data_IF_359599255049
#
_entry.id   IF_359599255049
#
_cell.length_a   1.000
_cell.length_b   1.000
_cell.length_c   1.000
_cell.angle_alpha   90.00
_cell.angle_beta   90.00
_cell.angle_gamma   90.00
#
_symmetry.space_group_name_H-M   'P 1'
#
loop_
_entity.id
_entity.type
_entity.pdbx_description
1 polymer ?
#
# COMPACT_ATOMS: atom_id res chain seq x y z
N UNK A 1 -6.76 -26.89 -5.91
CA UNK A 1 -6.84 -25.12 -6.35
C UNK A 1 -5.77 -24.83 -4.82
N UNK A 2 -4.25 -24.34 -5.42
CA UNK A 2 -3.93 -23.35 -4.39
C UNK A 2 -4.35 -22.14 -4.13
N UNK A 3 -4.84 -21.66 -3.11
CA UNK A 3 -5.73 -20.74 -3.00
C UNK A 3 -4.33 -19.46 -3.25
N UNK A 4 -5.08 -18.24 -3.87
CA UNK A 4 -3.92 -17.26 -3.84
C UNK A 4 -3.11 -16.46 -2.72
N UNK A 5 -2.05 -16.58 -2.71
CA UNK A 5 -1.02 -16.65 -1.81
C UNK A 5 -0.83 -15.18 -1.82
N UNK A 6 -1.57 -14.46 -0.63
CA UNK A 6 -1.67 -13.13 0.08
C UNK A 6 -0.27 -12.63 0.79
N UNK A 7 -0.01 -11.72 0.71
CA UNK A 7 1.43 -11.26 1.33
C UNK A 7 0.57 -11.43 3.13
N UNK A 8 1.38 -11.86 4.14
CA UNK A 8 1.26 -10.96 5.35
C UNK A 8 2.28 -9.69 5.42
N UNK A 9 1.55 -8.56 5.68
CA UNK A 9 1.85 -7.31 5.65
C UNK A 9 2.03 -6.52 7.22
N UNK A 10 3.29 -5.42 7.30
CA UNK A 10 3.45 -5.33 8.34
C UNK A 10 3.66 -3.86 8.16
N UNK A 11 3.08 -2.71 8.89
CA UNK A 11 3.93 -1.30 8.70
C UNK A 11 4.18 -0.84 10.38
N UNK A 12 5.35 -0.37 10.02
CA UNK A 12 6.45 0.24 11.74
C UNK A 12 6.84 1.29 10.89
N UNK A 13 7.17 2.25 12.00
CA UNK A 13 7.19 3.44 12.54
C UNK A 13 8.19 3.48 13.75
N UNK A 14 9.88 4.28 12.92
CA UNK A 14 10.08 4.26 13.76
C UNK A 14 11.03 6.03 13.74
N UNK A 15 10.32 6.35 15.47
CA UNK A 15 10.67 7.42 15.61
C UNK A 15 12.06 8.00 16.41
N UNK A 16 13.12 8.59 15.72
CA UNK A 16 14.09 8.51 16.35
C UNK A 16 14.35 10.06 17.32
N UNK A 17 14.72 10.01 18.48
CA UNK A 17 14.67 11.49 19.19
C UNK A 17 16.83 11.63 19.88
N UNK A 18 16.38 12.82 19.41
CA UNK A 18 17.96 12.97 20.20
C UNK A 18 18.14 14.37 20.30
N UNK A 19 18.81 15.54 20.40
CA UNK A 19 18.92 16.83 20.83
C UNK A 19 19.71 18.07 20.40
N UNK A 20 18.61 19.23 19.78
CA UNK A 20 18.83 19.84 19.15
C UNK A 20 19.89 20.93 19.68
N UNK A 21 20.89 21.60 18.31
CA UNK A 21 21.80 22.24 18.33
C UNK A 21 22.44 23.14 17.53
N UNK A 22 23.13 23.72 17.60
CA UNK A 22 23.57 25.12 16.46
C UNK A 22 24.76 23.94 15.77
N UNK A 23 24.04 23.22 14.76
CA UNK A 23 25.20 22.66 13.49
C UNK A 23 26.39 23.40 13.05
N UNK A 24 26.47 24.83 13.62
CA UNK A 24 27.76 25.19 12.97
C UNK A 24 29.45 25.58 14.14
N UNK A 25 28.42 25.96 15.42
CA UNK A 25 29.18 26.75 16.53
C UNK A 25 29.11 25.34 17.22
N UNK A 26 27.85 24.45 17.88
CA UNK A 26 28.53 23.10 19.03
C UNK A 26 27.58 22.12 18.59
N UNK A 27 28.26 21.54 17.33
CA UNK A 27 27.25 20.21 16.83
C UNK A 27 27.43 18.79 17.85
N UNK A 28 28.55 19.30 18.94
CA UNK A 28 29.25 18.35 19.83
C UNK A 28 28.14 18.55 20.92
N UNK A 29 27.35 19.46 21.45
CA UNK A 29 26.08 19.13 22.04
C UNK A 29 24.92 17.96 21.98
N UNK A 30 25.06 18.05 20.39
CA UNK A 30 23.73 17.81 20.01
C UNK A 30 23.98 16.48 20.14
N UNK A 31 22.74 15.74 20.02
CA UNK A 31 22.65 14.21 19.19
C UNK A 31 21.33 14.13 18.28
N UNK A 32 22.17 13.71 16.92
CA UNK A 32 21.85 14.01 15.59
C UNK A 32 20.52 12.95 15.40
N UNK A 33 19.19 13.60 15.77
CA UNK A 33 18.23 11.95 14.82
C UNK A 33 18.48 11.71 13.58
N UNK A 34 18.42 12.80 12.57
CA UNK A 34 18.70 12.03 11.44
C UNK A 34 20.02 11.26 11.48
N UNK A 35 21.25 11.40 11.59
CA UNK A 35 22.41 10.26 11.38
C UNK A 35 21.61 8.88 12.18
N UNK A 36 20.62 9.40 13.15
CA UNK A 36 20.41 7.55 13.66
C UNK A 36 18.87 7.68 12.48
N UNK A 37 18.53 8.06 11.66
CA UNK A 37 17.51 7.11 10.82
C UNK A 37 18.60 6.98 9.65
N UNK A 38 19.37 7.44 9.38
CA UNK A 38 19.76 7.29 7.83
C UNK A 38 20.85 5.87 8.08
N UNK A 39 21.52 5.95 9.64
CA UNK A 39 22.30 4.82 9.76
C UNK A 39 21.19 3.51 10.05
N UNK A 40 20.20 3.88 10.44
CA UNK A 40 19.03 2.82 10.48
C UNK A 40 18.64 2.40 9.02
N UNK A 41 18.75 2.91 8.25
CA UNK A 41 17.91 2.71 7.03
C UNK A 41 19.26 1.96 6.37
N UNK A 42 20.60 2.29 6.39
CA UNK A 42 21.08 1.53 5.82
C UNK A 42 21.94 0.12 6.68
N UNK A 43 21.48 0.18 7.34
CA UNK A 43 21.63 -0.90 8.40
C UNK A 43 20.64 -2.22 7.69
N UNK A 44 19.55 -1.55 7.57
CA UNK A 44 18.44 -2.60 6.97
C UNK A 44 18.22 -2.74 5.76
N UNK A 45 19.24 -2.08 4.72
CA UNK A 45 19.23 -2.22 2.81
C UNK A 45 20.47 -3.30 2.85
N UNK A 46 21.85 -2.91 4.26
CA UNK A 46 22.47 -4.25 4.11
C UNK A 46 21.95 -5.53 4.94
N UNK A 47 21.26 -5.25 6.00
CA UNK A 47 20.43 -6.25 6.64
C UNK A 47 19.64 -7.85 5.81
N UNK A 48 18.95 -6.90 4.24
CA UNK A 48 18.10 -7.51 3.34
C UNK A 48 18.61 -8.71 2.56
N UNK A 49 20.13 -8.53 2.75
CA UNK A 49 20.95 -9.89 2.32
C UNK A 49 21.05 -11.42 2.90
N UNK A 50 20.43 -11.34 3.51
CA UNK A 50 20.19 -12.28 5.22
C UNK A 50 18.69 -12.43 5.23
N UNK A 51 17.56 -11.85 4.87
CA UNK A 51 16.33 -12.40 3.96
C UNK A 51 15.89 -13.30 2.75
N UNK A 52 15.03 -14.31 3.22
CA UNK A 52 14.63 -14.62 2.18
C UNK A 52 14.11 -14.11 1.03
N UNK A 53 14.00 -14.32 -0.36
CA UNK A 53 13.56 -13.36 -1.43
C UNK A 53 12.14 -13.52 -1.45
N UNK A 54 11.03 -14.16 -0.90
CA UNK A 54 10.17 -13.95 -0.14
C UNK A 54 9.14 -13.02 0.65
N UNK A 55 10.47 -12.14 1.20
CA UNK A 55 10.34 -11.20 2.19
C UNK A 55 10.81 -10.12 1.62
N UNK A 56 9.71 -9.04 1.73
CA UNK A 56 9.90 -7.70 1.16
C UNK A 56 10.24 -6.33 2.10
N UNK A 57 11.11 -5.40 2.08
CA UNK A 57 10.98 -4.47 2.66
C UNK A 57 10.93 -2.94 2.27
N UNK A 58 10.16 -2.46 2.50
CA UNK A 58 10.23 -1.08 1.68
C UNK A 58 10.18 0.21 3.15
N UNK A 59 10.86 1.17 2.59
CA UNK A 59 10.74 2.55 3.80
C UNK A 59 11.04 3.79 2.97
N UNK A 60 10.40 4.65 3.58
CA UNK A 60 10.59 6.43 3.20
C UNK A 60 11.07 6.84 4.53
N UNK A 61 11.71 8.06 4.55
CA UNK A 61 11.67 8.87 5.34
C UNK A 61 10.57 10.02 5.29
N UNK A 62 9.90 9.85 6.89
CA UNK A 62 8.34 10.83 6.43
C UNK A 62 9.10 11.90 7.71
N UNK A 63 9.43 12.11 8.28
CA UNK A 63 10.65 13.36 8.85
C UNK A 63 11.92 13.36 8.75
N UNK A 64 12.67 14.29 7.84
CA UNK A 64 14.04 14.22 7.90
C UNK A 64 14.22 15.05 8.61
N UNK A 65 13.98 16.13 9.43
CA UNK A 65 14.66 17.46 10.08
C UNK A 65 14.14 18.73 9.06
N UNK A 66 14.00 19.44 9.99
CA UNK A 66 13.46 20.85 9.45
C UNK A 66 14.29 22.20 8.88
N UNK A 67 15.54 22.10 9.16
CA UNK A 67 16.56 23.09 8.88
C UNK A 67 17.93 22.77 8.84
N UNK A 68 18.59 22.82 7.99
CA UNK A 68 20.05 22.00 7.74
C UNK A 68 20.94 22.72 8.81
N UNK A 69 20.81 24.31 9.42
CA UNK A 69 21.54 24.59 10.54
C UNK A 69 21.60 24.13 11.96
N UNK A 70 20.28 23.27 12.38
CA UNK A 70 19.95 22.81 13.49
C UNK A 70 20.42 21.56 13.30
N UNK A 71 21.00 20.48 14.33
CA UNK A 71 20.96 19.25 14.76
C UNK A 71 19.60 18.47 14.89
N UNK A 72 19.03 17.96 14.05
CA UNK A 72 17.85 17.72 14.15
C UNK A 72 17.57 16.57 15.56
N UNK A 73 16.69 16.84 15.99
CA UNK A 73 16.46 16.80 17.40
C UNK A 73 15.29 15.71 17.40
N UNK A 74 14.77 14.92 16.22
CA UNK A 74 13.44 14.43 15.73
C UNK A 74 13.46 13.70 14.39
N UNK A 75 13.38 12.90 13.96
CA UNK A 75 13.53 12.08 12.36
C UNK A 75 12.37 11.14 12.44
N UNK A 76 12.25 10.14 11.43
CA UNK A 76 10.93 9.58 11.17
C UNK A 76 11.44 8.71 9.98
N UNK A 77 11.06 7.23 10.47
CA UNK A 77 10.99 6.21 9.12
C UNK A 77 9.56 5.94 9.19
N UNK A 78 8.98 5.31 8.30
CA UNK A 78 8.18 4.58 8.07
C UNK A 78 8.30 3.45 6.70
N UNK A 79 7.77 2.21 7.29
CA UNK A 79 8.44 0.78 6.85
C UNK A 79 7.52 -0.08 6.38
N UNK A 80 7.17 -0.88 5.59
CA UNK A 80 6.38 -1.67 5.30
C UNK A 80 7.25 -2.89 4.86
N UNK A 81 6.56 -3.70 5.91
CA UNK A 81 7.23 -5.36 5.68
C UNK A 81 6.33 -6.13 5.17
N UNK A 82 6.87 -7.35 4.04
CA UNK A 82 5.69 -7.91 3.82
C UNK A 82 6.53 -9.58 3.66
N UNK A 83 5.88 -10.70 3.66
CA UNK A 83 6.24 -12.05 3.33
C UNK A 83 4.90 -12.82 3.43
N UNK A 84 5.56 -14.18 2.96
CA UNK A 84 4.56 -14.89 2.16
C UNK A 84 3.56 -15.81 3.43
N UNK A 85 4.42 -15.62 4.79
CA UNK A 85 3.43 -16.03 5.85
C UNK A 85 3.77 -15.38 7.25
N UNK A 86 3.37 -15.58 8.12
CA UNK A 86 3.48 -14.49 9.68
C UNK A 86 4.58 -15.34 9.75
N UNK A 87 4.65 -16.40 9.77
CA UNK A 87 5.78 -17.30 10.74
C UNK A 87 7.18 -16.70 10.13
N UNK A 88 7.27 -16.49 8.43
CA UNK A 88 8.48 -15.38 7.92
C UNK A 88 8.81 -14.51 8.22
N UNK A 89 7.56 -13.51 8.17
CA UNK A 89 7.50 -12.07 8.92
C UNK A 89 8.36 -11.87 10.08
N UNK A 90 8.34 -12.63 11.24
CA UNK A 90 8.35 -12.39 12.79
C UNK A 90 9.57 -11.89 12.74
N UNK A 91 11.12 -13.03 12.36
CA UNK A 91 11.89 -12.77 12.51
C UNK A 91 12.64 -11.76 11.53
N UNK A 92 11.95 -11.39 10.40
CA UNK A 92 12.42 -10.27 10.10
C UNK A 92 12.15 -8.97 10.58
N UNK A 93 10.83 -8.65 11.11
CA UNK A 93 10.44 -7.18 12.09
C UNK A 93 11.63 -7.31 12.51
N UNK A 94 12.07 -8.72 13.96
CA UNK A 94 12.64 -8.17 14.34
C UNK A 94 14.34 -7.94 14.23
N UNK A 95 14.70 -8.44 12.82
CA UNK A 95 15.99 -8.19 12.48
C UNK A 95 15.61 -6.66 12.11
N UNK A 96 14.56 -5.36 11.70
CA UNK A 96 14.65 -4.44 11.52
C UNK A 96 14.64 -3.39 12.67
N UNK A 97 13.91 -3.90 13.75
CA UNK A 97 14.11 -3.76 14.83
C UNK A 97 15.27 -3.50 15.67
N UNK A 98 16.36 -5.05 15.74
CA UNK A 98 17.30 -4.47 15.64
C UNK A 98 18.14 -3.41 15.46
N UNK A 99 18.41 -3.45 13.54
CA UNK A 99 18.70 -2.64 13.05
C UNK A 99 18.45 -0.86 13.80
N UNK A 100 17.08 -0.25 13.86
CA UNK A 100 16.61 0.97 14.64
C UNK A 100 17.20 1.17 16.10
N UNK A 101 17.20 0.04 17.05
CA UNK A 101 17.76 0.06 18.03
C UNK A 101 20.04 0.31 18.23
N UNK A 102 20.07 -0.69 17.18
CA UNK A 102 21.41 -0.01 16.77
C UNK A 102 21.76 0.84 16.72
N UNK A 103 20.99 1.63 15.74
CA UNK A 103 21.74 2.82 14.94
C UNK A 103 20.83 4.47 16.21
N UNK A 104 19.72 3.98 16.92
CA UNK A 104 19.90 4.59 17.74
C UNK A 104 21.15 4.91 19.34
N UNK A 105 21.60 3.37 19.72
CA UNK A 105 22.45 3.10 19.95
C UNK A 105 24.02 4.07 19.77
N UNK A 106 24.39 3.86 18.66
CA UNK A 106 25.63 3.77 18.10
C UNK A 106 25.43 5.91 17.33
N UNK A 107 24.53 6.24 17.25
CA UNK A 107 24.43 7.78 17.53
C UNK A 107 23.82 8.36 19.25
N UNK A 108 23.62 8.10 19.80
CA UNK A 108 23.33 8.32 21.60
C UNK A 108 21.68 8.74 21.35
N UNK A 109 21.44 8.72 20.80
CA UNK A 109 19.55 8.55 20.39
C UNK A 109 18.71 7.83 21.46
N UNK A 110 17.56 7.86 20.95
CA UNK A 110 16.56 6.95 21.28
C UNK A 110 15.53 6.23 19.95
N UNK A 111 15.00 5.75 20.42
CA UNK A 111 14.06 4.96 19.07
C UNK A 111 12.41 4.62 19.59
N UNK A 112 11.58 5.34 19.39
CA UNK A 112 10.16 5.08 19.57
C UNK A 112 9.84 4.25 18.45
N UNK A 113 9.10 2.76 18.66
CA UNK A 113 8.53 1.56 17.58
C UNK A 113 6.96 1.74 17.73
N UNK A 114 6.55 2.36 16.46
CA UNK A 114 5.09 2.59 16.70
C UNK A 114 4.62 1.28 15.92
N UNK A 115 3.89 0.49 16.18
CA UNK A 115 2.84 -0.68 14.74
C UNK A 115 2.15 -0.58 14.88
N UNK A 116 1.99 0.22 13.22
CA UNK A 116 0.87 0.13 12.62
C UNK A 116 0.11 -1.12 12.35
N UNK A 117 -0.89 -1.36 11.51
CA UNK A 117 -2.30 -1.70 10.87
C UNK A 117 -1.25 -3.45 10.28
N UNK A 118 -1.78 -4.57 10.66
CA UNK A 118 -1.16 -5.68 10.20
C UNK A 118 -2.11 -5.87 9.11
N UNK A 119 -1.82 -7.04 8.03
CA UNK A 119 -2.32 -7.93 6.99
C UNK A 119 -1.99 -9.83 7.36
N UNK A 120 -3.08 -10.43 7.46
CA UNK A 120 -2.53 -12.14 7.49
C UNK A 120 -2.47 -12.12 6.36
N UNK A 121 -2.12 -13.43 6.36
CA UNK A 121 -2.24 -13.93 5.08
C UNK A 121 -3.14 -14.77 4.83
N UNK A 122 -4.00 -14.76 3.45
CA UNK A 122 -5.70 -15.65 2.89
C UNK A 122 -4.97 -16.89 3.72
N UNK A 123 -6.55 -17.42 4.35
CA UNK A 123 -6.58 -19.01 4.73
C UNK A 123 -7.71 -18.73 3.29
N UNK A 124 -7.48 -19.41 2.26
CA UNK A 124 -8.46 -19.52 1.38
C UNK A 124 -9.34 -21.32 1.29
N UNK A 125 -10.49 -21.03 1.99
CA UNK A 125 -11.36 -22.29 2.20
C UNK A 125 -11.77 -22.79 0.76
N UNK A 126 -11.09 -24.35 0.65
CA UNK A 126 -11.31 -24.55 -0.95
C UNK A 126 -13.19 -25.39 -1.23
N UNK A 127 -13.51 -25.37 -0.59
CA UNK A 127 -15.00 -26.22 -0.34
C UNK A 127 -15.87 -24.80 -0.88
N UNK A 128 -15.43 -23.77 -0.19
CA UNK A 128 -16.21 -22.49 -0.81
C UNK A 128 -15.75 -22.25 -1.79
N UNK A 129 -14.58 -21.85 -2.49
CA UNK A 129 -13.94 -21.74 -3.42
C UNK A 129 -14.30 -22.88 -4.88
N UNK A 130 -14.57 -23.72 -4.85
CA UNK A 130 -15.17 -24.41 -5.73
C UNK A 130 -16.83 -24.45 -6.01
N UNK A 131 -17.61 -24.12 -4.94
CA UNK A 131 -18.95 -23.30 -4.71
C UNK A 131 -18.97 -22.15 -6.02
N UNK A 132 -18.08 -21.28 -5.10
CA UNK A 132 -18.19 -20.33 -6.11
C UNK A 132 -17.62 -20.33 -7.60
N UNK A 133 -16.58 -21.20 -7.89
CA UNK A 133 -16.47 -21.55 -8.92
C UNK A 133 -17.86 -22.16 -9.90
N UNK A 134 -18.30 -23.08 -9.02
CA UNK A 134 -19.51 -23.71 -10.05
C UNK A 134 -20.52 -22.41 -10.49
N UNK A 135 -20.55 -21.74 -9.40
CA UNK A 135 -21.33 -20.61 -10.22
C UNK A 135 -21.16 -19.60 -11.14
N UNK A 136 -20.08 -19.26 -10.89
CA UNK A 136 -19.35 -18.66 -12.09
C UNK A 136 -19.46 -19.28 -13.28
N UNK A 137 -19.00 -20.81 -13.65
CA UNK A 137 -18.94 -21.46 -14.39
C UNK A 137 -20.57 -21.23 -15.37
N UNK A 138 -21.32 -21.42 -14.32
CA UNK A 138 -23.09 -21.46 -14.49
C UNK A 138 -23.40 -20.01 -15.54
N UNK A 139 -23.07 -19.56 -14.56
CA UNK A 139 -23.42 -17.78 -15.34
C UNK A 139 -22.15 -17.65 -16.67
N UNK A 140 -21.54 -18.49 -17.24
CA UNK A 140 -21.01 -17.88 -18.23
C UNK A 140 -19.69 -17.60 -17.99
N UNK A 141 -19.21 -17.67 -16.86
CA UNK A 141 -17.91 -16.82 -16.58
C UNK A 141 -16.47 -17.75 -16.96
N UNK A 142 -15.57 -17.25 -17.35
CA UNK A 142 -14.31 -18.15 -17.28
C UNK A 142 -13.53 -17.77 -16.79
N UNK A 143 -12.72 -19.07 -16.06
CA UNK A 143 -11.40 -18.60 -15.93
C UNK A 143 -10.45 -18.67 -16.01
N UNK A 144 -9.55 -17.97 -16.26
CA UNK A 144 -8.17 -18.12 -16.90
C UNK A 144 -7.29 -19.54 -16.89
N UNK A 145 -6.56 -19.71 -17.83
CA UNK A 145 -6.39 -20.97 -17.42
C UNK A 145 -5.06 -21.11 -16.67
N UNK A 146 -4.42 -20.02 -16.41
CA UNK A 146 -3.42 -20.08 -15.16
C UNK A 146 -3.14 -19.19 -14.07
N UNK A 147 -3.92 -19.94 -13.02
CA UNK A 147 -4.46 -19.43 -11.60
C UNK A 147 -3.02 -19.61 -10.67
N UNK A 148 -2.17 -20.37 -11.32
CA UNK A 148 -1.13 -20.97 -10.71
C UNK A 148 0.22 -19.68 -10.66
N UNK A 149 -0.34 -18.53 -11.87
CA UNK A 149 1.07 -17.78 -10.98
C UNK A 149 0.97 -16.41 -11.61
N UNK A 150 -0.54 -16.02 -11.01
CA UNK A 150 -0.89 -14.92 -10.13
C UNK A 150 0.43 -14.44 -9.58
N UNK A 151 0.74 -13.06 -9.96
CA UNK A 151 1.72 -12.40 -8.91
C UNK A 151 1.51 -12.64 -7.45
N UNK A 152 2.13 -12.91 -6.60
CA UNK A 152 2.23 -12.79 -5.01
C UNK A 152 2.55 -11.61 -4.88
N UNK A 153 1.86 -10.86 -4.10
CA UNK A 153 1.87 -8.96 -3.57
C UNK A 153 0.87 -8.72 -3.41
N UNK A 154 -0.77 -9.14 -2.96
CA UNK A 154 -1.84 -8.28 -2.92
C UNK A 154 -2.05 -8.55 -1.20
N UNK A 155 -2.16 -7.53 -0.39
CA UNK A 155 -2.05 -7.18 1.20
C UNK A 155 -3.74 -6.79 0.81
N UNK A 156 -4.52 -7.56 2.07
CA UNK A 156 -5.94 -7.51 2.32
C UNK A 156 -6.42 -7.81 3.83
N UNK A 157 -7.08 -7.12 4.26
CA UNK A 157 -7.57 -7.31 5.46
C UNK A 157 -8.16 -8.47 5.80
N UNK A 158 -8.73 -8.83 4.48
CA UNK A 158 -9.72 -10.46 4.10
C UNK A 158 -8.94 -11.30 4.71
N UNK A 159 -7.65 -11.44 4.93
CA UNK A 159 -6.48 -12.04 5.26
C UNK A 159 -7.02 -12.24 7.05
N UNK A 160 -6.92 -11.32 7.44
CA UNK A 160 -7.45 -11.48 9.18
C UNK A 160 -8.67 -12.06 9.34
N UNK A 161 -9.76 -11.87 8.42
CA UNK A 161 -11.31 -12.83 8.75
C UNK A 161 -11.03 -13.47 7.98
N UNK A 162 -9.98 -14.02 7.87
CA UNK A 162 -9.79 -15.77 7.36
C UNK A 162 -9.27 -16.67 8.33
N UNK A 163 -8.97 -15.78 9.40
CA UNK A 163 -8.34 -16.63 10.84
C UNK A 163 -9.67 -17.14 11.81
N UNK A 164 -10.72 -16.10 11.62
CA UNK A 164 -11.83 -16.10 12.32
C UNK A 164 -12.75 -16.77 12.02
N UNK A 165 -13.41 -16.83 10.26
CA UNK A 165 -14.31 -17.19 9.93
C UNK A 165 -14.03 -17.80 8.36
N UNK A 166 -14.50 -19.04 8.18
CA UNK A 166 -13.84 -19.74 6.51
C UNK A 166 -14.24 -18.85 5.47
N UNK A 167 -13.65 -18.51 4.65
CA UNK A 167 -13.25 -17.00 3.82
C UNK A 167 -12.52 -17.40 2.39
N UNK A 168 -13.34 -16.71 1.45
CA UNK A 168 -12.66 -16.46 0.21
C UNK A 168 -12.23 -15.30 0.24
N UNK A 169 -11.32 -14.83 -0.99
CA UNK A 169 -11.27 -13.60 -1.51
C UNK A 169 -10.87 -13.62 -2.92
N UNK A 170 -12.17 -13.27 -3.75
CA UNK A 170 -12.39 -13.32 -5.10
C UNK A 170 -11.56 -11.95 -5.73
N UNK A 171 -11.17 -12.48 -7.10
CA UNK A 171 -10.40 -11.51 -8.06
C UNK A 171 -11.01 -11.96 -9.36
N UNK A 172 -11.50 -10.67 -9.95
CA UNK A 172 -12.18 -10.76 -11.11
C UNK A 172 -11.33 -10.08 -12.18
N UNK A 173 -11.26 -10.44 -13.37
CA UNK A 173 -11.05 -9.31 -14.44
C UNK A 173 -12.03 -8.27 -14.60
N UNK A 174 -12.05 -6.76 -14.99
CA UNK A 174 -13.09 -5.89 -15.38
C UNK A 174 -12.51 -5.59 -16.78
N UNK A 175 -11.57 -6.53 -17.38
CA UNK A 175 -11.12 -5.96 -18.82
C UNK A 175 -10.63 -5.08 -19.15
N UNK A 176 -9.34 -4.61 -18.48
CA UNK A 176 -8.15 -3.37 -18.25
C UNK A 176 -7.18 -4.40 -18.47
N UNK A 177 -6.21 -3.33 -18.94
CA UNK A 177 -4.95 -3.74 -19.24
C UNK A 177 -4.21 -2.82 -17.78
N UNK A 178 -4.77 -2.24 -17.18
CA UNK A 178 -4.34 -0.53 -16.14
C UNK A 178 -4.52 -2.15 -14.83
N UNK A 179 -3.13 -1.57 -14.05
CA UNK A 179 -2.94 -1.94 -12.77
C UNK A 179 -3.28 -1.45 -11.75
N UNK A 180 -3.87 -2.12 -10.41
CA UNK A 180 -4.07 -1.85 -9.15
C UNK A 180 -3.48 -0.04 -8.80
N UNK A 181 -3.71 0.48 -7.94
CA UNK A 181 -3.47 1.82 -7.54
C UNK A 181 -3.18 2.78 -8.67
N UNK A 182 -3.28 2.82 -9.76
CA UNK A 182 -3.44 3.89 -10.79
C UNK A 182 -4.62 4.55 -11.49
N UNK A 183 -4.31 5.74 -11.65
CA UNK A 183 -5.75 6.48 -12.09
C UNK A 183 -6.29 6.03 -13.46
N UNK A 184 -5.29 5.43 -14.17
CA UNK A 184 -6.21 4.33 -15.52
C UNK A 184 -7.23 3.27 -15.07
N UNK A 185 -6.63 2.42 -14.07
CA UNK A 185 -7.44 1.58 -13.09
C UNK A 185 -8.33 2.39 -12.40
N UNK A 186 -8.65 3.25 -11.69
CA UNK A 186 -9.57 4.00 -11.08
C UNK A 186 -11.17 4.33 -11.78
N UNK A 187 -10.33 4.95 -13.74
CA UNK A 187 -11.39 5.50 -14.37
C UNK A 187 -11.74 4.06 -14.94
N UNK A 188 -11.34 2.80 -15.70
CA UNK A 188 -11.37 1.63 -15.56
C UNK A 188 -12.43 0.83 -14.69
N UNK A 189 -12.17 1.27 -13.52
CA UNK A 189 -13.31 0.33 -12.75
C UNK A 189 -14.77 0.97 -12.39
N UNK A 190 -14.51 2.60 -12.64
CA UNK A 190 -15.55 3.27 -12.43
C UNK A 190 -16.77 3.19 -14.03
N UNK A 191 -16.26 2.67 -15.09
CA UNK A 191 -16.66 2.46 -16.12
C UNK A 191 -17.66 1.47 -16.37
N UNK A 192 -18.62 1.48 -17.28
CA UNK A 192 -20.52 0.72 -17.50
C UNK A 192 -19.63 -0.42 -17.34
N UNK A 193 -18.99 -0.66 -18.20
CA UNK A 193 -18.40 -1.64 -19.18
C UNK A 193 -17.89 -2.21 -18.09
N UNK A 194 -17.30 -2.40 -16.64
CA UNK A 194 -16.44 -3.01 -15.75
C UNK A 194 -17.77 -3.82 -15.58
N UNK A 195 -18.75 -2.85 -14.84
CA UNK A 195 -20.02 -2.68 -14.21
C UNK A 195 -20.54 -4.44 -14.35
N UNK A 196 -21.04 -5.18 -15.97
CA UNK A 196 -21.24 -6.05 -16.11
C UNK A 196 -20.50 -7.17 -15.79
N UNK A 197 -19.28 -7.27 -15.48
CA UNK A 197 -18.62 -8.53 -14.87
C UNK A 197 -18.81 -8.27 -13.30
N UNK A 198 -18.59 -6.91 -12.54
CA UNK A 198 -18.82 -7.37 -11.08
C UNK A 198 -19.76 -7.79 -10.88
N UNK A 199 -20.98 -7.46 -11.60
CA UNK A 199 -22.57 -8.19 -11.38
C UNK A 199 -22.83 -9.88 -11.49
N UNK A 200 -21.61 -10.20 -12.23
CA UNK A 200 -22.22 -11.38 -12.21
C UNK A 200 -21.10 -11.95 -11.26
N UNK A 201 -20.09 -11.54 -10.69
CA UNK A 201 -19.33 -12.15 -9.64
C UNK A 201 -20.18 -11.83 -8.66
N UNK A 202 -21.18 -10.71 -8.39
CA UNK A 202 -21.91 -10.80 -7.43
C UNK A 202 -22.84 -11.91 -7.29
N UNK A 203 -23.42 -11.81 -8.05
CA UNK A 203 -24.00 -12.93 -8.48
C UNK A 203 -23.57 -14.70 -8.07
N UNK A 204 -22.24 -14.83 -8.51
CA UNK A 204 -21.93 -15.73 -8.42
C UNK A 204 -21.89 -15.92 -6.73
N UNK A 205 -21.07 -14.90 -6.02
CA UNK A 205 -21.32 -14.62 -4.18
C UNK A 205 -22.59 -14.93 -3.76
N UNK A 206 -23.40 -14.36 -4.34
CA UNK A 206 -24.92 -14.65 -3.68
C UNK A 206 -25.59 -16.09 -3.92
N UNK A 207 -25.05 -16.79 -5.25
CA UNK A 207 -25.67 -17.90 -5.06
C UNK A 207 -24.90 -19.11 -4.33
N UNK A 208 -23.64 -18.60 -4.05
CA UNK A 208 -22.75 -19.04 -3.08
C UNK A 208 -23.76 -19.41 -1.63
N UNK A 209 -23.40 -18.15 -1.49
CA UNK A 209 -24.40 -17.78 -0.15
C UNK A 209 -25.78 -18.84 -0.25
N UNK A 210 -26.40 -18.91 -1.07
CA UNK A 210 -28.04 -19.61 -1.17
C UNK A 210 -27.80 -21.43 -1.10
N UNK A 211 -26.92 -21.72 -1.69
CA UNK A 211 -26.40 -22.86 -1.32
C UNK A 211 -25.71 -23.31 -0.08
N UNK A 212 -25.13 -22.82 0.66
CA UNK A 212 -25.18 -22.65 1.95
C UNK A 212 -26.44 -22.64 3.32
N UNK A 213 -27.05 -21.31 2.47
CA UNK A 213 -28.46 -21.36 3.58
C UNK A 213 -29.76 -22.14 3.60
N UNK A 214 -29.55 -22.85 2.50
CA UNK A 214 -30.84 -23.54 1.68
C UNK A 214 -31.02 -25.26 2.95
N UNK A 215 -31.69 -25.86 3.06
CA UNK A 215 -32.25 -26.82 3.73
C UNK A 215 -30.73 -27.96 3.77
N UNK A 216 -30.28 -28.45 2.70
CA UNK A 216 -29.00 -29.46 2.39
C UNK A 216 -27.89 -28.59 2.99
N UNK A 217 -27.87 -27.56 2.97
CA UNK A 217 -26.22 -26.81 3.50
C UNK A 217 -25.44 -27.27 4.38
N UNK A 218 -26.30 -27.31 5.25
CA UNK A 218 -25.64 -27.91 6.73
C UNK A 218 -23.91 -29.22 6.30
N UNK A 219 -24.31 -29.89 5.47
CA UNK A 219 -23.08 -30.83 5.26
C UNK A 219 -22.35 -30.16 4.65
N UNK A 220 -22.54 -28.99 3.75
CA UNK A 220 -21.79 -28.49 2.68
C UNK A 220 -20.75 -27.25 4.59
N UNK A 221 -21.10 -26.63 4.95
CA UNK A 221 -21.03 -25.87 6.45
C UNK A 221 -19.85 -26.81 7.13
N UNK A 222 -20.83 -27.95 7.53
CA UNK A 222 -19.56 -29.30 8.24
C UNK A 222 -18.74 -29.40 7.50
N UNK A 223 -18.21 -29.29 6.03
CA UNK A 223 -17.06 -29.67 5.40
C UNK A 223 -16.30 -28.29 5.62
N UNK A 224 -16.84 -27.21 5.42
CA UNK A 224 -16.19 -26.07 4.92
C UNK A 224 -15.30 -25.67 6.46
N UNK A 225 -16.37 -25.81 7.81
CA UNK A 225 -15.73 -25.76 8.86
C UNK A 225 -14.75 -26.78 9.39
N UNK A 226 -14.72 -27.87 9.13
CA UNK A 226 -13.49 -29.30 9.47
C UNK A 226 -12.37 -28.84 8.69
N UNK A 227 -12.20 -28.84 7.36
CA UNK A 227 -11.05 -27.59 6.12
C UNK A 227 -10.58 -26.63 7.20
N UNK A 228 -11.48 -25.75 7.53
CA UNK A 228 -11.18 -24.06 8.11
C UNK A 228 -9.99 -24.47 9.47
N UNK A 229 -10.43 -25.69 10.55
CA UNK A 229 -9.93 -26.29 11.70
C UNK A 229 -8.61 -26.53 10.84
N UNK A 230 -8.21 -26.82 9.98
CA UNK A 230 -6.76 -27.76 9.77
C UNK A 230 -6.03 -26.19 9.22
N UNK A 231 -7.06 -25.64 8.00
CA UNK A 231 -6.31 -24.05 7.48
C UNK A 231 -5.72 -23.23 8.32
N UNK A 232 -6.30 -23.22 9.98
CA UNK A 232 -6.25 -22.17 11.20
C UNK A 232 -5.53 -23.07 12.28
N UNK A 233 -4.35 -22.81 12.66
CA UNK A 233 -4.25 -23.44 13.64
C UNK A 233 -4.69 -22.89 14.80
N UNK A 234 -5.04 -23.43 16.48
CA UNK A 234 -5.67 -22.76 17.17
C UNK A 234 -4.64 -21.17 17.70
N UNK A 235 -5.54 -20.35 18.05
CA UNK A 235 -5.11 -18.88 18.32
C UNK A 235 -3.77 -18.57 19.03
N UNK A 236 -2.74 -19.35 19.20
CA UNK A 236 -1.30 -18.78 20.23
C UNK A 236 -0.75 -18.20 18.95
N UNK A 237 -0.54 -18.84 17.67
CA UNK A 237 -0.30 -18.41 16.69
C UNK A 237 -0.21 -17.01 15.98
N UNK A 238 -1.44 -16.39 16.09
CA UNK A 238 -1.90 -14.85 16.06
C UNK A 238 -1.13 -13.67 16.43
N UNK A 239 -1.04 -14.19 17.75
CA UNK A 239 -0.30 -13.08 18.78
C UNK A 239 1.03 -12.58 19.13
N UNK A 240 1.89 -13.32 18.48
CA UNK A 240 3.59 -13.46 18.86
C UNK A 240 4.35 -11.88 17.95
N UNK A 241 2.82 -10.70 17.24
CA UNK A 241 3.54 -9.61 16.95
C UNK A 241 2.54 -8.70 18.06
N UNK A 242 2.93 -7.19 18.89
CA UNK A 242 2.28 -6.37 19.87
C UNK A 242 1.02 -6.63 19.63
N UNK A 243 0.26 -7.02 19.26
CA UNK A 243 -1.92 -6.43 18.96
C UNK A 243 -2.12 -5.72 19.74
N UNK A 244 -1.60 -4.70 20.70
CA UNK A 244 -2.20 -4.23 21.68
C UNK A 244 -2.02 -2.41 21.71
N UNK A 245 -1.49 -2.08 20.84
CA UNK A 245 -1.73 -0.83 20.26
C UNK A 245 -3.19 -0.60 19.33
N UNK A 246 -4.06 0.31 19.35
CA UNK A 246 -4.93 0.37 18.33
C UNK A 246 -4.14 1.23 17.13
N UNK A 247 -4.63 -0.07 16.11
CA UNK A 247 -4.52 0.61 14.95
C UNK A 247 -4.52 2.30 14.61
N UNK A 248 -3.83 3.16 14.77
CA UNK A 248 -4.22 4.72 13.88
C UNK A 248 -4.36 4.32 12.60
N UNK A 249 -5.54 4.53 11.88
CA UNK A 249 -6.15 4.75 11.01
C UNK A 249 -5.26 5.80 10.43
N UNK A 250 -5.06 6.18 8.88
CA UNK A 250 -4.98 7.31 8.42
C UNK A 250 -6.13 8.30 8.20
N UNK A 251 -7.78 7.84 8.24
CA UNK A 251 -8.82 8.10 8.60
C UNK A 251 -8.99 8.34 9.86
N UNK A 252 -9.03 9.17 10.70
CA UNK A 252 -9.87 9.74 12.13
C UNK A 252 -10.99 8.70 12.20
N UNK A 253 -10.76 7.77 13.62
CA UNK A 253 -11.93 7.24 13.26
C UNK A 253 -13.01 8.36 14.38
N UNK A 254 -14.01 9.01 13.83
CA UNK A 254 -14.83 9.18 14.45
C UNK A 254 -15.85 8.14 14.43
N UNK A 255 -16.51 7.32 15.34
CA UNK A 255 -17.60 6.42 15.58
C UNK A 255 -17.16 5.26 15.79
N UNK A 256 -16.81 4.46 17.20
CA UNK A 256 -17.09 2.90 17.53
C UNK A 256 -18.12 2.62 17.98
N UNK A 257 -19.36 2.41 17.49
CA UNK A 257 -20.28 2.08 17.93
C UNK A 257 -19.89 0.48 18.47
N UNK A 258 -20.43 0.28 19.89
CA UNK A 258 -20.09 -0.91 20.40
C UNK A 258 -21.02 -2.08 19.80
N UNK A 259 -19.90 -3.32 19.77
CA UNK A 259 -20.34 -4.53 19.75
C UNK A 259 -21.84 -5.02 20.26
N UNK A 260 -22.60 -4.61 20.82
CA UNK A 260 -23.47 -5.31 21.85
C UNK A 260 -24.90 -4.36 20.31
N UNK A 261 -24.99 -3.61 19.21
CA UNK A 261 -26.12 -3.30 18.75
C UNK A 261 -26.49 -4.21 17.89
N UNK A 262 -25.49 -5.25 17.83
CA UNK A 262 -25.62 -6.04 16.11
C UNK A 262 -26.80 -7.52 16.70
N UNK A 263 -26.82 -7.75 17.89
CA UNK A 263 -27.65 -9.27 18.13
C UNK A 263 -29.20 -8.66 18.52
N UNK A 264 -29.99 -7.84 18.82
CA UNK A 264 -31.04 -6.99 19.20
C UNK A 264 -32.13 -6.90 18.36
N UNK A 265 -32.00 -6.72 17.02
CA UNK A 265 -32.95 -6.22 16.18
C UNK A 265 -33.59 -7.14 14.92
N UNK A 266 -33.27 -8.67 15.33
CA UNK A 266 -34.01 -9.33 14.41
C UNK A 266 -35.54 -10.00 14.76
N UNK A 267 -35.98 -9.54 15.46
CA UNK A 267 -37.57 -9.62 16.21
C UNK A 267 -38.30 -9.13 16.56
N UNK A 268 -39.19 -8.72 15.47
CA UNK A 268 -40.22 -7.74 15.84
C UNK A 268 -40.32 -6.25 15.52
N UNK A 269 -40.53 -5.97 13.98
CA UNK A 269 -40.95 -4.05 13.83
C UNK A 269 -42.05 -4.87 12.29
N UNK A 270 -42.85 -3.36 12.11
CA UNK A 270 -43.75 -4.09 11.15
C UNK A 270 -43.22 -3.50 9.28
N UNK A 271 -44.10 -3.80 8.62
CA UNK A 271 -44.34 -4.24 6.84
C UNK A 271 -43.73 -2.67 6.71
N UNK A 272 -43.28 -2.85 5.16
CA UNK A 272 -42.36 -1.76 4.83
C UNK A 272 -43.60 -1.32 3.77
N UNK A 273 -43.87 0.14 3.94
CA UNK A 273 -44.62 1.06 2.89
C UNK A 273 -43.80 1.76 2.62
N UNK A 274 -44.50 1.88 1.51
CA UNK A 274 -43.28 2.58 -0.07
C UNK A 274 -43.71 3.73 -0.01
N UNK A 275 -42.90 4.49 -0.43
CA UNK A 275 -43.09 6.31 -0.59
C UNK A 275 -43.04 6.47 -2.01
N UNK A 276 -44.11 7.00 -2.92
CA UNK A 276 -43.86 7.66 -4.25
C UNK A 276 -43.63 9.14 -4.08
N UNK A 277 -42.85 9.98 -5.08
CA UNK A 277 -41.50 10.19 -5.12
C UNK A 277 -42.13 11.63 -5.21
N UNK A 278 -41.57 12.82 -4.28
CA UNK A 278 -41.68 13.93 -3.99
C UNK A 278 -40.45 15.02 -4.96
N UNK A 279 -40.95 15.42 -6.08
CA UNK A 279 -40.19 16.64 -6.46
C UNK A 279 -40.26 17.97 -5.72
N UNK A 280 -39.47 18.28 -5.21
CA UNK A 280 -38.97 19.88 -5.05
C UNK A 280 -37.95 20.24 -5.44
N UNK A 281 -37.69 21.78 -5.58
CA UNK A 281 -36.38 22.05 -5.95
C UNK A 281 -35.37 22.58 -5.04
N UNK A 282 -34.19 22.15 -5.52
CA UNK A 282 -32.89 22.95 -4.65
C UNK A 282 -32.39 24.12 -5.47
N UNK A 283 -32.16 25.46 -5.06
CA UNK A 283 -31.81 26.34 -5.48
C UNK A 283 -30.53 26.14 -6.18
N UNK A 284 -30.23 26.80 -7.11
CA UNK A 284 -28.84 27.05 -7.34
C UNK A 284 -27.52 28.05 -6.81
N UNK A 285 -26.10 26.96 -6.24
CA UNK A 285 -25.20 27.64 -6.13
C UNK A 285 -24.02 27.52 -7.04
N UNK A 286 -23.82 27.99 -7.88
CA UNK A 286 -22.48 27.17 -8.85
C UNK A 286 -20.98 27.91 -7.97
N UNK A 287 -20.42 26.97 -7.59
CA UNK A 287 -18.76 27.38 -7.24
C UNK A 287 -18.22 26.27 -7.47
N UNK A 288 -17.57 26.69 -8.83
CA UNK A 288 -16.89 25.76 -9.17
C UNK A 288 -15.48 25.09 -9.05
N UNK A 289 -15.15 23.91 -9.73
CA UNK A 289 -13.69 23.75 -8.98
C UNK A 289 -12.39 24.35 -8.98
N UNK A 290 -11.47 23.87 -8.37
CA UNK A 290 -9.99 23.74 -8.57
C UNK A 290 -9.43 24.96 -7.86
N UNK A 291 -8.36 24.47 -7.00
CA UNK A 291 -6.88 24.92 -6.80
C UNK A 291 -6.37 24.50 -5.81
N UNK A 292 -5.29 23.55 -5.95
CA UNK A 292 -4.19 22.87 -5.59
C UNK A 292 -3.38 22.63 -6.59
N UNK A 293 -2.74 24.70 -6.84
CA UNK A 293 -1.42 24.54 -7.29
C UNK A 293 -0.96 26.03 -6.67
N UNK A 294 -0.53 25.94 -5.15
CA UNK A 294 0.65 27.68 -4.87
C UNK A 294 1.34 26.99 -3.85
N UNK A 295 2.12 25.97 -4.21
CA UNK A 295 3.18 26.75 -3.53
C UNK A 295 4.35 26.39 -4.53
N UNK A 296 5.25 26.88 -5.29
CA UNK A 296 6.13 26.85 -6.21
C UNK A 296 6.34 28.90 -6.58
N UNK A 297 6.77 28.98 -6.79
CA UNK A 297 7.41 30.79 -6.71
C UNK A 297 7.07 31.88 -5.91
N UNK A 298 8.23 32.27 -5.10
CA UNK A 298 8.81 33.17 -4.92
C UNK A 298 10.19 33.44 -5.09
N UNK A 299 10.36 34.33 -5.97
CA UNK A 299 11.77 34.99 -6.07
C UNK A 299 11.81 34.43 -7.92
N UNK A 300 12.71 35.57 -8.65
CA UNK A 300 12.76 36.83 -8.52
C UNK A 300 13.03 37.55 -10.39
N UNK A 301 12.23 37.88 -10.94
CA UNK A 301 12.71 38.60 -11.87
C UNK A 301 13.27 39.02 -12.95
N UNK A 302 13.36 38.38 -14.02
CA UNK A 302 13.22 39.09 -15.35
C UNK A 302 14.21 39.20 -16.02
N UNK A 303 13.83 39.29 -17.12
CA UNK A 303 14.13 40.20 -18.64
C UNK A 303 13.17 39.77 -19.72
N UNK A 304 13.32 40.99 -20.40
CA UNK A 304 12.36 41.36 -21.38
C UNK A 304 12.63 40.97 -23.01
N UNK A 305 11.91 40.89 -23.90
CA UNK A 305 11.34 41.09 -25.29
C UNK A 305 12.61 39.09 -26.01
N UNK A 306 11.51 38.88 -26.70
CA UNK A 306 10.52 39.72 -27.91
C UNK A 306 10.56 38.38 -29.16
N UNK A 307 9.62 38.58 -30.02
CA UNK A 307 9.03 37.96 -31.02
C UNK A 307 9.91 37.23 -32.08
N UNK A 308 9.25 36.19 -32.85
CA UNK A 308 9.75 35.53 -34.04
C UNK A 308 9.83 34.33 -34.39
N UNK A 309 8.45 33.27 -35.18
CA UNK A 309 8.68 32.56 -35.49
C UNK A 309 9.44 32.24 -36.60
N UNK A 310 10.33 31.25 -36.65
CA UNK A 310 10.42 30.76 -38.56
C UNK A 310 10.50 28.98 -38.53
N UNK A 311 9.50 29.11 -39.55
CA UNK A 311 9.20 27.66 -39.57
C UNK A 311 10.27 26.42 -39.88
N UNK A 312 9.63 24.99 -40.10
CA UNK A 312 10.39 23.32 -40.44
C UNK A 312 10.74 23.65 -41.91
N UNK A 313 11.85 23.45 -42.72
CA UNK A 313 11.89 22.56 -43.67
C UNK A 313 13.17 22.05 -43.19
N UNK A 314 13.35 20.70 -43.73
CA UNK A 314 13.62 19.29 -44.40
C UNK A 314 15.04 19.03 -44.86
N UNK A 315 15.58 18.34 -44.85
CA UNK A 315 16.45 17.24 -45.55
C UNK A 315 17.63 17.32 -46.48
N UNK A 316 18.88 16.31 -46.36
CA UNK A 316 19.31 15.97 -46.94
C UNK A 316 20.88 15.57 -46.86
N UNK A 317 21.35 14.29 -46.35
CA UNK A 317 22.82 13.78 -46.66
C UNK A 317 24.17 13.99 -46.47
N UNK A 318 24.90 12.67 -45.94
CA UNK A 318 26.26 12.64 -46.22
C UNK A 318 27.32 13.01 -45.44
N UNK A 319 27.76 11.90 -45.06
CA UNK A 319 29.19 11.38 -44.44
C UNK A 319 30.05 11.24 -45.91
N UNK A 320 31.20 11.17 -45.12
CA UNK A 320 32.55 11.40 -44.52
C UNK A 320 33.97 12.15 -44.96
N UNK A 321 34.42 12.23 -43.46
CA UNK A 321 36.15 11.87 -43.63
C UNK A 321 36.95 13.66 -43.29
N UNK A 322 37.92 13.05 -42.36
CA UNK A 322 39.68 12.98 -42.67
C UNK A 322 40.12 14.43 -42.01
N UNK A 323 40.82 14.85 -40.69
CA UNK A 323 42.25 15.20 -40.08
C UNK A 323 42.48 16.80 -40.40
N UNK A 324 42.75 17.29 -39.82
CA UNK A 324 43.76 18.93 -39.37
C UNK A 324 44.09 19.26 -38.02
N UNK A 325 45.48 19.06 -37.70
CA UNK A 325 45.84 19.34 -36.58
C UNK A 325 45.70 21.51 -36.22
N UNK A 326 46.13 21.76 -35.30
CA UNK A 326 46.41 22.69 -34.46
C UNK A 326 46.36 23.33 -33.37
N UNK A 327 47.16 22.73 -32.56
CA UNK A 327 48.16 23.36 -31.20
C UNK A 327 47.36 24.98 -29.97
N UNK A 328 47.01 24.85 -28.94
CA UNK A 328 47.86 25.79 -27.90
C UNK A 328 46.65 26.38 -27.78
N UNK A 329 46.40 27.31 -26.51
CA UNK A 329 46.73 27.46 -25.49
C UNK A 329 45.52 27.37 -24.32
N UNK A 330 46.47 27.17 -23.09
CA UNK A 330 45.83 27.19 -21.57
C UNK A 330 44.63 27.99 -21.32
N UNK A 331 43.75 27.66 -20.50
CA UNK A 331 42.89 28.24 -19.25
C UNK A 331 41.77 26.89 -18.38
N UNK A 332 42.48 27.34 -17.22
CA UNK A 332 41.41 26.90 -16.42
C UNK A 332 40.48 25.81 -16.08
N UNK A 333 40.25 24.44 -15.33
CA UNK A 333 39.87 23.46 -15.34
C UNK A 333 38.14 24.14 -14.49
N UNK A 334 36.60 23.94 -15.28
CA UNK A 334 35.33 24.14 -15.01
C UNK A 334 35.59 22.81 -13.93
N UNK A 335 34.76 22.57 -13.06
CA UNK A 335 34.01 21.36 -12.42
C UNK A 335 32.79 21.02 -13.19
N UNK A 336 32.98 19.79 -13.60
CA UNK A 336 31.64 18.93 -13.82
C UNK A 336 30.49 18.84 -13.06
N UNK A 337 29.72 19.66 -13.10
CA UNK A 337 28.18 19.16 -13.11
C UNK A 337 27.87 18.45 -13.74
N UNK A 338 27.23 16.80 -12.93
CA UNK A 338 27.25 15.53 -13.56
C UNK A 338 25.30 15.83 -13.41
N UNK A 339 24.81 15.80 -14.50
CA UNK A 339 23.36 15.75 -14.85
C UNK A 339 23.21 14.38 -14.91
N UNK A 340 22.50 13.58 -13.97
CA UNK A 340 21.97 12.23 -14.30
C UNK A 340 20.77 12.14 -15.10
N UNK A 341 20.83 11.24 -16.22
CA UNK A 341 19.50 11.14 -16.64
C UNK A 341 19.17 9.69 -16.48
#
# INVERSE_FOLDING_TARGET
>A
MNGMLSVYSFRVRYKFHGLSANASLAPWDGRNALDAAVQCYSSIAAMRKHLRPSIKVHGVFVNGGNHPGVVPDQTELLFHIEASTTAELQPAVKKCEDCAIGAASATQCTVEIEYGSYFAELKTNSHLSLLYKKHCNELGLKFLKEEQNLPVGIATDMGNVSFVTPSIHVLYDINTAALNNTKEFALAAGAPEAQKATLLQAKALALTAIDLLQPGGSKLIDSINKEFQKLTPPSEVVGQIPMNQPADTPYGNKGTLPREAVSANLQNGPPVETPEPAREAMPDDVGSSTDWNKAADLDDKGSKAAEGNVTTDNISEGKPAEEGSNQQAAEQKEVPTVTVN
#
